data_IF_033618460524
#
_entry.id   IF_033618460524
#
_cell.length_a   1.000
_cell.length_b   1.000
_cell.length_c   1.000
_cell.angle_alpha   90.00
_cell.angle_beta   90.00
_cell.angle_gamma   90.00
#
_symmetry.space_group_name_H-M   'P 1'
#
loop_
_entity.id
_entity.type
_entity.pdbx_description
1 polymer ?
#
# COMPACT_ATOMS: atom_id res chain seq x y z
N UNK A 1 5.81 6.97 -8.72
CA UNK A 1 4.76 8.02 -9.02
C UNK A 1 4.76 9.01 -8.90
N UNK A 2 4.89 10.11 -9.39
CA UNK A 2 6.01 11.38 -9.31
C UNK A 2 4.62 12.61 -8.97
N UNK A 3 5.68 13.46 -9.21
CA UNK A 3 7.15 14.28 -9.59
C UNK A 3 7.93 13.69 -8.32
N UNK A 4 9.32 13.82 -8.62
CA UNK A 4 10.50 13.81 -7.73
C UNK A 4 10.25 14.13 -6.40
N UNK A 5 10.85 13.06 -5.32
CA UNK A 5 10.77 13.84 -3.93
C UNK A 5 8.88 13.36 -3.59
N UNK A 6 8.56 12.38 -3.98
CA UNK A 6 7.44 12.15 -2.97
C UNK A 6 7.63 10.96 -2.61
N UNK A 7 6.66 10.39 -1.52
CA UNK A 7 6.95 9.39 -0.81
C UNK A 7 7.02 7.90 -1.53
N UNK A 8 6.29 7.78 -2.98
CA UNK A 8 6.41 6.76 -3.48
C UNK A 8 7.96 6.77 -4.07
N UNK A 9 8.76 7.42 -3.91
CA UNK A 9 10.27 7.52 -4.68
C UNK A 9 10.98 7.30 -3.18
N UNK A 10 10.90 7.84 -2.20
CA UNK A 10 10.99 7.61 -0.65
C UNK A 10 11.20 6.01 -0.35
N UNK A 11 10.01 5.61 -0.76
CA UNK A 11 9.76 4.24 -0.08
C UNK A 11 10.85 3.06 -1.06
N UNK A 12 10.77 3.39 -2.16
CA UNK A 12 11.30 2.98 -3.39
C UNK A 12 13.02 2.80 -3.24
N UNK A 13 13.23 3.65 -2.54
CA UNK A 13 14.64 4.09 -2.42
C UNK A 13 15.05 3.35 -0.84
N UNK A 14 14.03 2.39 -0.49
CA UNK A 14 14.07 1.59 0.70
C UNK A 14 15.04 0.43 0.31
N UNK A 15 14.82 0.26 -0.66
CA UNK A 15 14.49 -1.62 -1.31
C UNK A 15 16.13 -0.99 -2.19
N UNK A 16 17.33 -2.02 -1.70
CA UNK A 16 18.50 -1.90 -1.87
C UNK A 16 19.02 -2.83 -3.72
N UNK A 17 17.99 -3.75 -3.51
CA UNK A 17 17.83 -4.77 -4.71
C UNK A 17 17.16 -3.93 -6.15
N UNK A 18 16.09 -2.65 -5.66
CA UNK A 18 15.92 -1.91 -6.74
C UNK A 18 16.61 -0.92 -7.05
N UNK A 19 17.67 -0.54 -6.86
CA UNK A 19 18.87 0.56 -6.51
C UNK A 19 19.37 -0.06 -8.01
N UNK A 20 19.35 -0.79 -8.58
CA UNK A 20 20.02 -1.51 -10.39
C UNK A 20 18.59 -0.93 -11.20
N UNK A 21 17.85 -0.98 -11.07
CA UNK A 21 16.14 -0.32 -11.79
C UNK A 21 16.40 1.18 -12.33
N UNK A 22 15.71 1.26 -13.16
CA UNK A 22 15.73 2.49 -13.80
C UNK A 22 14.43 2.86 -13.30
N UNK A 23 14.17 4.24 -12.63
CA UNK A 23 12.94 4.71 -12.20
C UNK A 23 12.07 5.54 -12.78
N UNK A 24 11.38 4.79 -13.62
CA UNK A 24 10.22 6.12 -14.61
C UNK A 24 9.01 6.38 -13.73
N UNK A 25 9.46 7.92 -13.62
CA UNK A 25 8.33 8.91 -12.56
C UNK A 25 7.20 8.78 -14.08
N UNK A 26 5.99 8.04 -13.27
CA UNK A 26 4.69 8.41 -13.73
C UNK A 26 3.89 9.28 -12.75
N UNK A 27 2.59 10.36 -13.41
CA UNK A 27 2.35 11.08 -12.97
C UNK A 27 0.91 10.68 -11.99
N UNK A 28 0.32 9.13 -12.04
CA UNK A 28 -1.17 8.43 -11.36
C UNK A 28 -0.86 6.84 -11.42
N UNK A 29 -1.28 6.47 -10.33
CA UNK A 29 -1.86 5.22 -9.87
C UNK A 29 -2.03 4.80 -11.73
N UNK A 30 -3.17 5.58 -12.65
CA UNK A 30 -3.71 4.36 -13.55
C UNK A 30 -2.75 4.22 -14.59
N UNK A 31 -1.78 5.45 -14.85
CA UNK A 31 -0.47 5.59 -15.83
C UNK A 31 0.07 4.54 -14.99
N UNK A 32 0.68 4.02 -14.34
CA UNK A 32 1.60 3.57 -13.95
C UNK A 32 1.02 2.01 -14.00
N UNK A 33 -0.33 1.56 -13.49
CA UNK A 33 -0.61 0.26 -14.45
C UNK A 33 -0.91 -0.14 -15.48
N UNK A 34 -1.55 1.28 -16.29
CA UNK A 34 -1.29 0.89 -18.08
C UNK A 34 0.60 1.01 -18.61
N UNK A 35 1.02 1.34 -18.08
CA UNK A 35 2.43 1.49 -18.74
C UNK A 35 3.20 0.07 -18.25
N UNK A 36 2.49 -0.67 -17.50
CA UNK A 36 2.89 -2.42 -16.31
C UNK A 36 2.07 -2.79 -17.44
N UNK A 37 1.41 -3.01 -18.01
CA UNK A 37 0.23 -3.86 -18.66
C UNK A 37 0.51 -3.51 -20.08
N UNK A 38 0.78 -2.39 -20.61
CA UNK A 38 1.23 -2.20 -22.09
C UNK A 38 2.52 -2.81 -22.03
N UNK A 39 3.71 -3.55 -21.33
CA UNK A 39 4.69 -3.66 -20.79
C UNK A 39 5.94 -2.61 -21.19
N UNK A 40 5.75 -1.29 -21.03
CA UNK A 40 6.46 -0.17 -21.02
C UNK A 40 7.54 0.06 -19.86
N UNK A 41 7.15 -0.72 -19.38
CA UNK A 41 8.03 -0.99 -17.44
C UNK A 41 7.79 -2.17 -17.24
N UNK A 42 8.72 -3.13 -16.31
CA UNK A 42 8.66 -4.40 -15.90
C UNK A 42 7.91 -4.33 -14.77
N UNK A 43 8.09 -3.48 -13.77
CA UNK A 43 7.25 -3.08 -12.28
C UNK A 43 6.49 -2.27 -12.29
N UNK A 44 5.65 -1.97 -11.54
CA UNK A 44 4.32 -1.08 -11.47
C UNK A 44 4.69 -0.69 -9.52
N UNK A 45 5.18 0.25 -9.24
CA UNK A 45 5.53 1.02 -8.07
C UNK A 45 4.31 1.31 -7.33
N UNK A 46 3.32 1.28 -6.46
CA UNK A 46 1.96 2.24 -6.42
C UNK A 46 2.00 1.80 -4.24
N UNK A 47 0.96 3.38 -4.15
CA UNK A 47 0.50 2.89 -2.81
C UNK A 47 -0.95 2.34 -2.85
N UNK A 48 -1.25 1.50 -1.88
CA UNK A 48 -1.99 0.99 -1.44
C UNK A 48 -3.43 1.22 -0.25
N UNK A 49 -2.47 2.03 0.42
CA UNK A 49 -3.09 2.33 2.00
C UNK A 49 -2.41 2.71 2.93
N UNK A 50 -2.75 3.97 3.55
CA UNK A 50 -2.72 5.10 4.00
C UNK A 50 -3.34 4.40 5.92
N UNK A 51 -2.04 4.61 7.20
CA UNK A 51 -2.68 4.25 8.30
C UNK A 51 -3.54 5.48 8.99
N UNK A 52 -3.79 6.64 8.15
CA UNK A 52 -4.80 7.22 8.75
C UNK A 52 -5.82 7.76 7.45
N UNK A 53 -5.76 8.06 6.51
CA UNK A 53 -6.60 8.07 5.40
C UNK A 53 -7.62 7.23 4.69
N UNK A 54 -7.05 5.75 5.54
CA UNK A 54 -7.40 4.29 4.56
C UNK A 54 -6.67 3.85 2.97
N UNK A 55 -7.90 3.64 2.43
CA UNK A 55 -7.84 2.65 1.24
C UNK A 55 -6.98 3.49 -0.01
N UNK A 56 -6.27 3.41 -0.87
CA UNK A 56 -6.22 3.89 -2.26
C UNK A 56 -6.98 3.32 -3.05
N UNK A 57 -7.99 4.01 -2.73
CA UNK A 57 -9.42 3.24 -3.57
C UNK A 57 -8.95 2.69 -5.15
N UNK A 58 -8.27 3.62 -5.75
CA UNK A 58 -8.00 3.79 -7.12
C UNK A 58 -6.80 2.67 -7.36
N UNK A 59 -5.94 2.11 -6.55
CA UNK A 59 -5.30 1.05 -6.49
C UNK A 59 -6.16 -0.35 -6.76
N UNK A 60 -7.01 -0.31 -5.56
CA UNK A 60 -7.53 -1.49 -4.90
C UNK A 60 -8.45 -1.55 -5.93
N UNK A 61 -9.30 -0.92 -6.66
CA UNK A 61 -10.03 -1.18 -7.58
C UNK A 61 -9.54 -1.19 -9.20
N UNK A 62 -8.49 -0.51 -9.08
CA UNK A 62 -7.42 -1.42 -10.16
C UNK A 62 -7.38 -2.74 -10.33
N UNK A 63 -6.88 -3.60 -8.98
CA UNK A 63 -6.22 -4.94 -9.01
C UNK A 63 -7.52 -5.77 -8.66
N UNK A 64 -8.72 -5.14 -8.34
CA UNK A 64 -9.54 -6.04 -8.38
C UNK A 64 -10.51 -6.32 -9.63
N UNK A 65 -10.69 -5.47 -10.22
CA UNK A 65 -11.41 -5.29 -11.39
C UNK A 65 -10.95 -5.30 -12.89
N UNK A 66 -9.91 -4.35 -13.34
CA UNK A 66 -8.95 -3.91 -14.37
C UNK A 66 -7.82 -4.51 -15.26
N UNK A 67 -7.18 -4.83 -13.82
CA UNK A 67 -5.34 -5.60 -14.60
C UNK A 67 -5.55 -6.70 -13.52
N UNK A 68 -4.57 -7.88 -14.48
CA UNK A 68 -4.47 -9.35 -13.92
C UNK A 68 -2.48 -9.18 -12.94
N UNK A 69 -2.61 -8.07 -12.65
CA UNK A 69 -0.96 -8.17 -12.01
C UNK A 69 -1.13 -9.28 -10.41
N UNK A 70 0.06 -9.22 -9.90
CA UNK A 70 0.85 -9.99 -8.91
C UNK A 70 1.71 -9.02 -8.17
N UNK A 71 1.22 -9.26 -6.94
CA UNK A 71 2.21 -8.63 -5.96
C UNK A 71 3.34 -9.45 -5.80
N UNK A 72 4.66 -8.68 -5.86
CA UNK A 72 5.42 -9.08 -5.65
C UNK A 72 6.26 -8.76 -4.38
N UNK A 73 5.65 -7.77 -3.62
CA UNK A 73 6.58 -7.08 -2.47
C UNK A 73 5.38 -6.38 -1.81
N UNK A 74 5.39 -5.95 -0.48
CA UNK A 74 4.81 -4.80 0.69
C UNK A 74 5.92 -3.80 0.44
N UNK A 75 5.73 -2.81 0.74
CA UNK A 75 6.33 -2.03 1.56
C UNK A 75 5.85 -0.79 2.16
N UNK A 76 6.44 -0.92 3.82
CA UNK A 76 5.99 0.21 4.22
C UNK A 76 6.67 1.09 4.93
N UNK A 77 6.55 2.33 4.56
CA UNK A 77 7.29 3.37 5.44
C UNK A 77 6.48 4.58 6.21
N UNK A 78 7.29 5.08 7.04
CA UNK A 78 6.64 6.20 7.52
C UNK A 78 6.47 7.61 6.86
N UNK A 79 5.36 8.19 7.21
CA UNK A 79 5.17 9.44 6.70
C UNK A 79 5.89 10.48 7.55
N UNK A 80 7.00 10.99 7.40
CA UNK A 80 7.49 12.27 7.95
C UNK A 80 7.18 13.23 7.19
N UNK A 81 6.26 14.45 7.86
CA UNK A 81 5.94 16.01 6.88
C UNK A 81 6.87 16.89 7.70
N UNK A 82 7.82 17.51 6.96
CA UNK A 82 8.76 18.52 7.67
C UNK A 82 8.39 19.95 6.52
N UNK A 83 7.88 21.21 7.57
CA UNK A 83 8.27 22.71 6.85
C UNK A 83 9.46 22.80 6.54
N UNK A 84 9.64 23.56 4.71
CA UNK A 84 10.96 23.78 4.51
C UNK A 84 10.60 24.70 3.19
N UNK A 85 11.74 25.76 3.74
CA UNK A 85 11.48 26.50 2.86
C UNK A 85 12.94 27.30 1.78
N UNK A 86 13.40 28.03 0.95
CA UNK A 86 14.41 28.55 0.30
C UNK A 86 15.63 28.29 1.69
N UNK A 87 17.02 28.06 1.70
CA UNK A 87 17.75 28.43 2.41
C UNK A 87 18.09 29.63 2.93
N UNK A 88 18.04 29.92 4.33
CA UNK A 88 17.99 31.09 4.81
C UNK A 88 16.73 32.35 5.19
N UNK A 89 15.77 31.55 4.50
CA UNK A 89 14.30 32.38 4.98
C UNK A 89 14.16 32.48 6.60
N UNK A 90 13.77 31.20 6.94
CA UNK A 90 13.34 30.67 8.66
C UNK A 90 14.37 29.85 9.36
N UNK A 91 14.09 29.72 10.75
CA UNK A 91 14.45 28.44 11.47
C UNK A 91 13.55 27.95 12.12
N UNK A 92 13.83 27.18 12.91
CA UNK A 92 13.23 26.28 13.63
C UNK A 92 12.08 27.53 15.03
N UNK A 93 13.42 28.60 15.18
CA UNK A 93 13.18 29.42 16.48
C UNK A 93 12.52 30.73 15.58
N UNK A 94 12.42 30.80 14.58
CA UNK A 94 11.48 31.86 14.14
C UNK A 94 11.40 31.82 12.29
N UNK A 95 10.06 31.38 12.47
CA UNK A 95 9.00 31.60 11.47
C UNK A 95 8.42 32.77 10.56
N UNK A 96 8.48 33.89 11.64
CA UNK A 96 7.95 35.21 11.07
C UNK A 96 8.13 35.77 9.62
N UNK A 97 9.27 35.32 8.84
CA UNK A 97 9.33 35.48 7.62
C UNK A 97 8.28 34.58 6.70
N UNK A 98 8.21 33.76 7.26
CA UNK A 98 6.49 32.79 6.84
C UNK A 98 5.48 33.23 6.67
N UNK A 99 4.65 33.60 5.19
CA UNK A 99 3.41 34.20 5.31
C UNK A 99 2.34 32.98 4.74
N UNK A 100 3.09 32.11 3.64
CA UNK A 100 2.14 31.55 2.83
C UNK A 100 2.63 29.85 3.18
N UNK A 101 1.99 28.98 3.12
CA UNK A 101 2.45 27.17 3.52
C UNK A 101 1.74 26.73 2.11
N UNK A 102 2.43 26.09 1.22
CA UNK A 102 1.80 24.93 0.53
C UNK A 102 1.90 23.38 0.65
N UNK A 103 0.99 23.01 0.29
CA UNK A 103 1.24 21.83 0.44
C UNK A 103 -0.33 20.50 -0.18
N UNK A 104 0.00 19.16 -0.44
CA UNK A 104 -1.59 18.59 -0.87
C UNK A 104 -2.27 18.44 0.34
N UNK A 105 -3.70 18.92 0.43
CA UNK A 105 -4.65 19.24 1.04
C UNK A 105 -4.71 18.14 2.69
N UNK A 106 -4.62 16.86 1.94
CA UNK A 106 -4.09 15.98 2.92
C UNK A 106 -3.07 16.23 4.21
N UNK A 107 -1.69 16.46 3.59
CA UNK A 107 -0.57 16.99 4.12
C UNK A 107 -0.77 17.84 5.02
N UNK A 108 -1.83 19.19 4.55
CA UNK A 108 -1.91 20.24 5.73
C UNK A 108 -2.88 20.21 6.26
N UNK A 109 -4.06 18.74 6.70
CA UNK A 109 -4.60 18.77 7.60
C UNK A 109 -4.32 17.66 8.58
N UNK A 110 -3.13 17.04 7.78
CA UNK A 110 -1.96 16.44 9.00
C UNK A 110 -1.13 16.69 9.67
N UNK A 111 -0.89 18.54 9.42
CA UNK A 111 -0.16 19.10 10.61
C UNK A 111 -0.36 20.05 10.65
N UNK A 112 -2.10 20.18 10.90
CA UNK A 112 -2.99 20.70 11.21
C UNK A 112 -2.22 21.71 12.73
N UNK A 113 -2.00 21.48 13.92
CA UNK A 113 -2.00 21.76 15.04
C UNK A 113 -0.41 22.22 15.30
N UNK A 114 0.66 21.91 14.37
CA UNK A 114 1.81 22.71 14.54
C UNK A 114 1.37 24.16 13.56
N UNK A 115 0.82 24.19 12.52
CA UNK A 115 0.13 25.35 11.58
C UNK A 115 -0.59 26.20 12.52
N UNK A 116 -1.66 25.90 12.84
CA UNK A 116 -2.15 26.53 13.90
C UNK A 116 -1.56 27.68 15.77
N UNK A 117 -0.50 26.69 16.17
CA UNK A 117 0.05 27.35 16.98
C UNK A 117 1.46 28.15 16.50
N UNK A 118 2.06 27.59 15.11
CA UNK A 118 3.45 28.27 14.93
C UNK A 118 3.24 29.44 13.92
N UNK A 119 2.37 28.94 13.16
CA UNK A 119 1.89 29.82 11.93
C UNK A 119 0.42 30.18 11.53
N UNK A 120 -0.37 31.01 12.74
CA UNK A 120 -1.10 31.21 12.70
C UNK A 120 -1.95 32.08 11.49
N UNK A 121 -1.17 33.12 11.39
CA UNK A 121 -1.53 34.15 10.10
C UNK A 121 -0.75 33.61 8.96
N UNK A 122 -0.16 32.64 8.54
CA UNK A 122 -0.08 32.21 7.22
C UNK A 122 -1.22 32.16 6.09
N UNK A 123 -1.20 31.62 4.84
CA UNK A 123 -2.07 31.69 4.19
C UNK A 123 -1.61 30.24 3.42
N UNK A 124 -2.93 29.89 3.31
CA UNK A 124 -2.40 27.98 3.32
C UNK A 124 -3.20 27.98 1.31
N UNK A 125 -1.76 27.12 0.85
CA UNK A 125 -2.09 27.15 -0.83
C UNK A 125 -2.29 25.73 -0.83
N UNK A 126 -3.04 24.90 -1.66
CA UNK A 126 -3.44 23.80 -1.81
C UNK A 126 -2.24 23.64 -3.05
N UNK A 127 -1.29 22.11 -3.19
CA UNK A 127 -1.02 22.12 -4.15
C UNK A 127 -1.52 20.71 -4.68
N UNK A 128 -1.43 19.46 -6.32
CA UNK A 128 -1.56 18.87 -6.27
C UNK A 128 -0.59 17.13 -5.86
N UNK A 129 0.49 17.52 -5.21
CA UNK A 129 1.23 17.28 -4.36
C UNK A 129 1.89 17.60 -3.51
N UNK A 130 2.53 17.10 -2.31
CA UNK A 130 3.61 17.49 -1.56
C UNK A 130 4.88 18.21 -2.02
N UNK A 131 4.96 16.89 -3.24
CA UNK A 131 6.39 17.25 -3.82
C UNK A 131 6.95 18.39 -5.00
N UNK A 132 5.22 18.79 -5.35
CA UNK A 132 4.93 19.67 -6.28
C UNK A 132 5.10 20.95 -5.73
N UNK A 133 5.01 21.44 -4.30
CA UNK A 133 5.29 21.98 -3.45
C UNK A 133 6.83 23.02 -3.33
N UNK A 134 7.10 21.90 -3.07
CA UNK A 134 8.28 21.56 -2.82
C UNK A 134 9.22 22.22 -4.19
N UNK A 135 8.78 21.47 -4.97
CA UNK A 135 9.41 22.08 -6.30
C UNK A 135 9.34 23.32 -6.55
N UNK A 136 8.10 23.75 -6.94
CA UNK A 136 7.19 24.75 -7.16
C UNK A 136 8.43 26.27 -6.31
N UNK A 137 8.48 26.07 -5.20
CA UNK A 137 9.36 27.08 -4.23
C UNK A 137 10.52 26.78 -4.50
N UNK A 138 11.46 26.03 -5.03
CA UNK A 138 13.25 25.72 -5.53
C UNK A 138 13.23 26.20 -6.64
N UNK A 139 12.04 25.77 -7.81
CA UNK A 139 12.64 26.47 -9.13
C UNK A 139 11.78 27.64 -9.61
N UNK A 140 10.93 28.17 -8.64
CA UNK A 140 10.26 29.64 -9.07
C UNK A 140 10.99 30.82 -7.66
N UNK A 141 11.85 29.77 -6.81
CA UNK A 141 13.05 30.97 -6.02
C UNK A 141 11.54 31.88 -4.79
N UNK A 142 10.72 31.31 -4.75
CA UNK A 142 9.70 31.76 -3.99
C UNK A 142 10.18 32.64 -2.26
N UNK A 143 10.33 33.32 -2.12
CA UNK A 143 10.67 34.18 -0.84
C UNK A 143 9.15 34.45 0.00
N UNK A 144 9.80 33.80 1.35
CA UNK A 144 8.13 34.18 2.38
C UNK A 144 7.77 32.88 2.45
N UNK A 145 7.93 31.48 1.39
CA UNK A 145 6.74 30.57 1.31
C UNK A 145 7.46 29.22 1.53
N UNK A 146 6.63 28.71 2.56
CA UNK A 146 7.18 27.42 3.15
C UNK A 146 6.26 26.01 2.30
N UNK A 147 6.98 24.73 1.79
CA UNK A 147 6.54 23.61 1.23
C UNK A 147 6.09 22.65 2.49
N UNK A 148 5.36 21.57 3.11
CA UNK A 148 5.10 20.76 3.80
C UNK A 148 5.30 19.50 2.74
N UNK A 149 6.34 19.01 3.03
CA UNK A 149 6.55 17.71 2.31
C UNK A 149 7.78 16.92 2.92
N UNK A 150 8.18 15.51 2.06
CA UNK A 150 9.16 14.70 2.70
C UNK A 150 10.41 15.31 2.85
N UNK A 151 11.07 14.92 3.66
CA UNK A 151 12.54 15.18 3.65
C UNK A 151 13.73 15.14 2.34
N UNK A 152 13.26 13.85 1.58
CA UNK A 152 13.61 13.35 0.46
C UNK A 152 13.42 14.77 -0.61
N UNK A 153 12.29 15.75 -0.43
CA UNK A 153 12.25 16.76 -1.54
C UNK A 153 12.32 18.28 -1.01
N UNK A 154 13.32 18.50 0.22
CA UNK A 154 14.03 19.10 0.44
C UNK A 154 15.67 18.93 -0.11
N UNK A 155 16.12 18.06 -0.26
CA UNK A 155 17.57 17.38 -0.67
C UNK A 155 16.95 17.96 -2.40
N UNK A 156 16.10 17.22 -3.06
CA UNK A 156 16.02 17.40 -4.35
C UNK A 156 15.94 18.62 -5.03
N UNK A 157 15.18 19.31 -4.15
CA UNK A 157 14.76 21.00 -4.80
C UNK A 157 15.81 22.04 -4.05
N UNK A 158 16.39 21.35 -3.09
CA UNK A 158 17.49 22.27 -2.37
C UNK A 158 16.95 23.30 -1.62
N UNK A 159 16.00 23.12 -0.86
CA UNK A 159 15.19 23.20 0.69
C UNK A 159 15.80 23.30 1.53
N UNK A 160 15.84 23.91 2.61
CA UNK A 160 15.96 23.74 3.77
C UNK A 160 14.94 23.51 4.74
N UNK A 161 15.30 22.57 6.03
CA UNK A 161 14.37 21.66 6.67
C UNK A 161 14.17 22.96 8.04
N UNK A 162 13.18 23.60 7.66
CA UNK A 162 12.73 24.39 8.63
C UNK A 162 12.28 23.93 10.23
N UNK A 163 11.47 23.29 10.32
CA UNK A 163 11.00 22.00 11.11
C UNK A 163 10.73 20.88 10.51
N UNK A 164 11.20 19.73 11.41
CA UNK A 164 10.85 18.67 10.97
C UNK A 164 9.81 17.47 11.90
N UNK A 165 9.44 16.76 11.30
CA UNK A 165 8.70 15.88 12.04
C UNK A 165 7.09 16.67 12.57
N UNK A 166 6.46 17.45 11.47
CA UNK A 166 5.43 18.03 11.89
C UNK A 166 4.29 17.76 11.73
N UNK A 167 3.99 16.70 11.52
CA UNK A 167 2.50 15.43 11.64
C UNK A 167 2.06 15.89 12.50
N UNK A 168 1.15 15.73 12.84
CA UNK A 168 0.01 15.62 14.26
C UNK A 168 0.06 14.21 14.31
N UNK A 169 0.13 13.29 13.81
CA UNK A 169 0.19 12.07 14.00
C UNK A 169 1.57 10.77 13.51
N UNK A 170 2.44 10.66 14.22
CA UNK A 170 3.38 10.04 14.06
C UNK A 170 3.98 8.64 13.68
N UNK A 171 2.64 8.04 13.75
CA UNK A 171 2.83 6.54 13.73
C UNK A 171 2.09 6.39 12.13
N UNK A 172 2.17 7.42 11.36
CA UNK A 172 1.86 7.40 9.96
C UNK A 172 2.19 6.79 9.43
N UNK A 173 2.07 5.75 8.34
CA UNK A 173 2.56 4.98 7.63
C UNK A 173 1.90 4.96 6.26
N UNK A 174 2.46 4.56 5.22
CA UNK A 174 2.11 4.13 4.08
C UNK A 174 2.37 2.66 3.64
N UNK A 175 1.61 2.24 3.25
CA UNK A 175 1.67 0.68 2.16
C UNK A 175 1.89 0.82 0.70
N UNK A 176 2.91 0.10 0.08
CA UNK A 176 3.34 0.55 -0.99
C UNK A 176 3.20 -1.10 -1.50
N UNK A 177 2.63 -1.54 -2.64
CA UNK A 177 2.79 -2.69 -3.31
C UNK A 177 3.44 -2.55 -4.76
N UNK A 178 4.95 -3.41 -4.86
CA UNK A 178 5.17 -3.97 -6.34
C UNK A 178 4.85 -4.61 -6.94
N UNK A 179 4.12 -4.24 -8.49
CA UNK A 179 3.53 -5.28 -9.14
C UNK A 179 4.15 -5.88 -10.15
N UNK A 180 3.96 -6.79 -10.48
CA UNK A 180 4.22 -7.34 -11.64
C UNK A 180 3.07 -8.02 -12.96
N UNK A 181 3.22 -8.60 -13.87
CA UNK A 181 2.47 -9.47 -14.74
C UNK A 181 2.54 -10.92 -14.74
N UNK A 182 3.44 -11.76 -14.41
CA UNK A 182 3.17 -13.08 -14.47
C UNK A 182 3.93 -14.10 -13.23
N UNK A 183 4.62 -13.35 -12.18
CA UNK A 183 5.39 -13.75 -11.27
C UNK A 183 4.69 -13.65 -9.73
N UNK A 184 5.10 -14.80 -9.08
CA UNK A 184 4.47 -14.98 -7.79
C UNK A 184 6.06 -15.21 -6.84
N UNK A 185 6.40 -14.54 -5.73
CA UNK A 185 8.11 -14.78 -5.33
C UNK A 185 7.89 -15.97 -4.89
N UNK A 186 9.22 -16.41 -4.69
CA UNK A 186 9.41 -17.59 -3.64
C UNK A 186 8.59 -17.65 -2.38
N UNK A 187 8.35 -18.56 -1.47
CA UNK A 187 7.91 -18.68 0.07
C UNK A 187 9.39 -17.73 0.84
N UNK A 188 9.19 -17.03 1.89
CA UNK A 188 9.93 -16.39 2.32
C UNK A 188 10.40 -17.14 3.90
N UNK A 189 9.08 -17.77 4.07
CA UNK A 189 9.09 -18.39 5.47
C UNK A 189 8.27 -17.17 6.15
N UNK A 190 8.23 -15.95 5.49
CA UNK A 190 7.02 -14.92 6.51
C UNK A 190 6.20 -14.09 5.38
N UNK A 191 5.05 -14.97 4.90
CA UNK A 191 4.20 -14.21 3.65
C UNK A 191 2.78 -14.09 3.97
N UNK A 192 2.54 -12.81 3.15
CA UNK A 192 1.81 -13.00 3.07
C UNK A 192 0.69 -13.18 1.96
N UNK A 193 -0.64 -13.41 1.75
CA UNK A 193 -1.13 -13.92 0.27
C UNK A 193 -2.38 -12.94 0.06
N UNK A 194 -2.68 -11.96 -0.68
CA UNK A 194 -3.99 -11.31 -1.32
C UNK A 194 -4.93 -11.74 -2.32
N UNK A 195 -5.69 -11.74 -2.01
CA UNK A 195 -6.87 -12.20 -3.01
C UNK A 195 -8.28 -11.10 -2.81
N UNK A 196 -8.74 -11.38 -3.82
CA UNK A 196 -10.16 -10.31 -4.02
C UNK A 196 -11.64 -12.12 -4.32
N UNK A 197 -12.21 -11.73 -2.88
CA UNK A 197 -13.74 -12.64 -3.26
C UNK A 197 -14.65 -11.93 -3.40
N UNK A 198 -15.41 -12.72 -4.81
CA UNK A 198 -16.38 -12.33 -5.50
C UNK A 198 -17.92 -13.31 -4.99
N UNK A 199 -18.04 -12.66 -4.05
CA UNK A 199 -19.58 -13.23 -3.06
C UNK A 199 -20.47 -14.26 -4.69
N UNK A 200 -21.13 -15.54 -4.01
CA UNK A 200 -21.62 -15.85 -4.90
C UNK A 200 -23.53 -15.64 -4.99
N UNK A 201 -23.88 -14.98 -3.37
CA UNK A 201 -24.96 -13.80 -3.57
C UNK A 201 -24.64 -13.17 -2.32
N UNK A 202 -25.39 -12.41 -2.08
CA UNK A 202 -25.55 -10.96 -1.11
C UNK A 202 -26.28 -11.42 0.29
N UNK A 203 -26.28 -12.36 1.18
CA UNK A 203 -26.90 -13.13 1.90
C UNK A 203 -26.73 -12.78 3.53
N UNK A 204 -27.81 -12.85 4.40
CA UNK A 204 -27.01 -12.35 5.91
C UNK A 204 -26.02 -13.57 5.61
N UNK A 205 -24.88 -13.73 6.57
CA UNK A 205 -24.13 -14.52 7.07
C UNK A 205 -22.84 -15.01 5.71
N UNK A 206 -23.19 -14.66 4.32
CA UNK A 206 -22.23 -14.78 3.19
C UNK A 206 -20.70 -14.19 3.83
N UNK A 207 -20.62 -13.47 4.44
CA UNK A 207 -18.73 -13.11 4.95
C UNK A 207 -18.21 -13.99 5.84
N UNK A 208 -19.63 -13.94 6.91
CA UNK A 208 -19.00 -15.03 7.44
C UNK A 208 -18.82 -16.51 7.26
N UNK A 209 -19.21 -16.74 6.02
CA UNK A 209 -19.29 -18.53 5.12
C UNK A 209 -17.67 -18.28 4.58
N UNK A 210 -17.24 -17.21 4.21
CA UNK A 210 -15.71 -16.65 3.62
C UNK A 210 -14.98 -16.63 5.15
N UNK A 211 -15.25 -15.90 6.15
CA UNK A 211 -13.99 -16.01 7.39
C UNK A 211 -14.22 -17.47 7.72
N UNK A 212 -14.84 -18.09 8.11
CA UNK A 212 -14.84 -19.57 8.63
C UNK A 212 -13.99 -20.53 7.55
N UNK A 213 -13.59 -19.87 6.12
CA UNK A 213 -12.53 -20.98 5.57
C UNK A 213 -11.09 -20.48 6.18
N UNK A 214 -10.48 -19.57 6.50
CA UNK A 214 -9.65 -18.69 7.71
C UNK A 214 -9.68 -19.47 8.73
N UNK A 215 -10.67 -19.54 9.68
CA UNK A 215 -11.03 -19.86 11.06
C UNK A 215 -10.74 -21.62 10.93
N UNK A 216 -11.38 -22.29 10.26
CA UNK A 216 -11.14 -23.68 10.24
C UNK A 216 -9.34 -23.92 9.70
N UNK A 217 -8.48 -23.39 9.44
CA UNK A 217 -7.51 -23.46 8.93
C UNK A 217 -6.53 -22.98 9.81
N UNK A 218 -6.85 -21.92 10.87
CA UNK A 218 -6.17 -20.85 11.71
C UNK A 218 -5.23 -20.14 10.92
N UNK A 219 -5.83 -19.66 9.37
CA UNK A 219 -5.12 -18.66 9.02
C UNK A 219 -5.50 -17.13 9.50
N UNK A 220 -4.27 -16.42 9.96
CA UNK A 220 -4.84 -14.67 10.07
C UNK A 220 -5.06 -14.16 9.01
N UNK A 221 -6.36 -13.30 9.54
CA UNK A 221 -6.30 -12.47 7.80
C UNK A 221 -5.71 -10.78 8.51
N UNK A 222 -4.78 -10.27 8.17
CA UNK A 222 -4.33 -8.99 8.44
C UNK A 222 -4.95 -8.16 7.89
N UNK A 223 -5.71 -8.12 6.68
CA UNK A 223 -6.40 -7.09 6.20
C UNK A 223 -8.10 -7.53 5.40
N UNK A 224 -9.20 -6.70 5.83
CA UNK A 224 -10.68 -7.22 5.06
C UNK A 224 -11.24 -6.01 4.87
N UNK A 225 -11.44 -5.87 3.69
CA UNK A 225 -11.62 -4.22 2.79
C UNK A 225 -13.23 -4.70 1.86
N UNK A 226 -14.32 -4.14 2.19
CA UNK A 226 -15.48 -4.44 0.76
C UNK A 226 -15.53 -3.59 -0.13
N UNK A 227 -15.62 -3.95 -1.31
CA UNK A 227 -15.80 -2.98 -2.38
C UNK A 227 -17.05 -3.60 -2.75
N UNK A 228 -17.64 -2.10 -3.72
CA UNK A 228 -18.67 -2.69 -4.32
C UNK A 228 -18.22 -3.49 -5.84
N UNK A 229 -19.07 -3.94 -6.64
CA UNK A 229 -18.54 -5.16 -7.82
C UNK A 229 -18.90 -3.74 -9.20
N UNK A 230 -19.06 -2.66 -9.09
CA UNK A 230 -19.91 -2.12 -9.92
C UNK A 230 -20.95 -2.42 -10.98
N UNK A 231 -21.51 -3.40 -10.50
CA UNK A 231 -22.34 -4.51 -11.08
C UNK A 231 -24.12 -4.21 -10.82
N UNK A 232 -24.03 -3.42 -9.54
CA UNK A 232 -25.51 -3.06 -9.27
C UNK A 232 -25.06 -2.44 -7.53
N UNK A 233 -25.86 -1.95 -7.04
CA UNK A 233 -26.48 -1.48 -5.71
C UNK A 233 -26.15 -2.72 -5.15
N UNK A 234 -25.55 -2.94 -3.12
CA UNK A 234 -25.72 -4.05 -2.39
C UNK A 234 -24.56 -5.16 -3.06
N UNK A 235 -24.02 -5.30 -4.54
CA UNK A 235 -23.32 -6.18 -4.66
C UNK A 235 -21.93 -5.98 -3.95
N UNK A 236 -20.71 -6.77 -3.63
CA UNK A 236 -20.04 -6.60 -3.10
C UNK A 236 -18.82 -7.79 -3.35
N UNK A 237 -17.50 -7.27 -3.15
CA UNK A 237 -16.17 -8.14 -3.26
C UNK A 237 -15.72 -7.65 -1.93
N UNK A 238 -14.75 -8.54 -1.46
CA UNK A 238 -13.96 -8.93 -0.73
C UNK A 238 -12.32 -8.72 -0.77
N UNK A 239 -11.43 -7.78 -0.80
CA UNK A 239 -10.00 -7.92 -0.43
C UNK A 239 -9.51 -8.01 0.45
N UNK A 240 -9.20 -9.27 0.47
CA UNK A 240 -8.55 -10.11 1.70
C UNK A 240 -6.84 -10.88 1.68
N UNK A 241 -6.53 -10.15 2.82
CA UNK A 241 -4.69 -10.37 2.87
C UNK A 241 -5.21 -11.19 4.36
N UNK A 242 -3.83 -12.15 3.78
CA UNK A 242 -3.77 -12.99 5.00
C UNK A 242 -2.40 -14.29 5.44
N UNK A 243 -2.13 -14.14 6.27
CA UNK A 243 -0.65 -14.98 6.88
C UNK A 243 -0.96 -16.60 5.65
N UNK A 244 0.61 -16.66 5.17
CA UNK A 244 0.77 -17.62 4.21
C UNK A 244 1.28 -17.80 2.97
N UNK A 245 1.38 -18.53 2.35
CA UNK A 245 1.91 -18.52 0.64
C UNK A 245 1.52 -19.49 0.30
N UNK A 246 0.81 -19.03 -1.10
CA UNK A 246 0.32 -20.12 -2.32
C UNK A 246 0.92 -21.76 -2.29
N UNK A 247 2.18 -22.06 -1.86
CA UNK A 247 3.28 -22.89 -1.62
C UNK A 247 2.22 -23.90 -0.50
N UNK A 248 1.90 -23.23 0.05
CA UNK A 248 1.15 -24.04 1.62
C UNK A 248 0.39 -24.89 1.29
N UNK A 249 0.55 -25.92 1.69
CA UNK A 249 -0.85 -26.95 1.18
C UNK A 249 -2.24 -25.99 2.14
N UNK A 250 -2.04 -25.67 3.32
CA UNK A 250 -2.74 -25.08 3.99
C UNK A 250 -3.85 -23.91 3.36
N UNK A 251 -2.80 -23.04 2.58
CA UNK A 251 -3.23 -22.15 2.20
C UNK A 251 -3.81 -22.49 0.33
N UNK A 252 -3.27 -23.27 0.10
CA UNK A 252 -3.41 -23.61 -1.54
C UNK A 252 -5.28 -24.52 -0.89
N UNK A 253 -5.17 -25.30 0.38
CA UNK A 253 -7.04 -25.77 0.47
C UNK A 253 -8.05 -24.74 0.93
N UNK A 254 -7.29 -23.65 1.04
CA UNK A 254 -8.18 -22.59 1.95
C UNK A 254 -8.95 -21.82 0.43
N UNK A 255 -7.78 -21.32 -0.36
CA UNK A 255 -8.30 -20.83 -1.42
C UNK A 255 -9.17 -21.99 -2.26
N UNK A 256 -8.61 -23.40 -2.23
CA UNK A 256 -9.48 -24.04 -3.60
C UNK A 256 -11.09 -24.43 -2.49
N UNK A 257 -11.40 -23.72 -1.34
CA UNK A 257 -12.52 -24.28 -0.73
C UNK A 257 -13.28 -22.88 -1.06
N UNK A 258 -12.74 -21.69 -1.07
CA UNK A 258 -12.77 -20.52 -1.28
C UNK A 258 -13.84 -20.54 -2.86
N UNK A 259 -12.60 -20.68 -3.46
CA UNK A 259 -13.12 -20.95 -5.05
C UNK A 259 -14.58 -21.42 -5.15
N UNK A 260 -14.53 -22.62 -4.77
CA UNK A 260 -15.45 -23.68 -4.52
C UNK A 260 -17.07 -23.33 -4.38
N UNK A 261 -16.74 -22.23 -3.25
CA UNK A 261 -18.10 -22.02 -2.51
C UNK A 261 -18.45 -20.22 -2.73
N UNK A 262 -17.66 -19.55 -3.54
CA UNK A 262 -17.69 -18.10 -4.15
C UNK A 262 -17.87 -18.13 -5.32
N UNK A 263 -18.49 -16.91 -5.52
CA UNK A 263 -18.88 -17.01 -7.02
C UNK A 263 -17.42 -17.10 -8.29
N UNK A 264 -16.41 -16.26 -7.49
CA UNK A 264 -14.89 -15.96 -8.03
C UNK A 264 -14.05 -15.90 -6.79
N UNK A 265 -12.82 -15.86 -6.88
CA UNK A 265 -11.58 -15.87 -6.77
C UNK A 265 -10.42 -15.20 -7.55
N UNK A 266 -10.32 -13.94 -7.57
CA UNK A 266 -8.53 -13.64 -7.79
C UNK A 266 -7.83 -13.36 -7.21
N UNK A 267 -7.04 -13.93 -7.60
CA UNK A 267 -5.42 -14.49 -6.82
C UNK A 267 -4.97 -12.60 -7.27
N UNK A 268 -4.07 -12.18 -5.95
CA UNK A 268 -3.27 -11.00 -6.24
C UNK A 268 -1.58 -11.18 -6.00
N UNK A 269 -1.83 -12.16 -5.22
CA UNK A 269 0.10 -12.61 -5.40
C UNK A 269 -0.32 -13.39 -3.53
N UNK A 270 0.89 -13.67 -3.70
CA UNK A 270 1.95 -14.25 -2.67
C UNK A 270 3.09 -13.92 -2.25
N UNK A 271 3.34 -12.97 -1.34
CA UNK A 271 4.86 -12.29 -0.92
C UNK A 271 5.36 -11.86 0.57
N UNK A 272 6.54 -12.20 0.03
CA UNK A 272 7.26 -11.20 1.62
C UNK A 272 6.41 -10.18 2.16
N UNK A 273 6.30 -10.82 3.47
CA UNK A 273 5.20 -9.17 4.28
C UNK A 273 6.66 -8.43 4.51
N UNK A 274 6.40 -7.35 4.94
CA UNK A 274 7.18 -6.10 5.24
C UNK A 274 7.61 -6.33 6.84
N UNK A 275 6.54 -6.86 7.99
CA UNK A 275 6.75 -6.78 9.20
C UNK A 275 6.58 -8.43 9.67
N UNK A 276 7.77 -8.81 10.45
CA UNK A 276 7.54 -9.94 10.81
C UNK A 276 6.79 -10.20 11.86
N UNK A 277 5.16 -9.67 11.25
CA UNK A 277 4.47 -10.18 12.25
C UNK A 277 3.72 -11.22 12.76
N UNK A 278 4.16 -12.39 12.75
CA UNK A 278 3.38 -13.55 12.73
C UNK A 278 1.97 -13.38 14.16
N UNK A 279 1.05 -13.84 13.92
CA UNK A 279 0.09 -13.82 14.90
C UNK A 279 0.18 -14.81 16.20
N UNK A 280 1.06 -15.14 16.29
CA UNK A 280 1.42 -15.79 17.37
C UNK A 280 0.43 -17.38 17.58
N UNK A 281 -0.43 -17.42 16.58
CA UNK A 281 -1.35 -18.93 16.07
C UNK A 281 -0.29 -19.66 14.86
N UNK A 282 0.02 -20.67 15.28
CA UNK A 282 0.61 -21.74 14.40
C UNK A 282 -0.49 -22.32 13.89
N UNK A 283 -0.31 -22.28 12.31
CA UNK A 283 -1.34 -23.03 11.10
C UNK A 283 -1.26 -24.53 11.99
N UNK A 284 -2.05 -25.20 10.75
CA UNK A 284 -2.34 -26.44 10.88
C UNK A 284 -0.99 -27.32 10.26
N UNK A 285 0.17 -27.75 11.26
CA UNK A 285 1.51 -27.78 10.15
C UNK A 285 1.25 -28.38 8.53
N UNK A 286 2.12 -28.16 7.93
CA UNK A 286 2.45 -28.69 6.59
C UNK A 286 2.85 -30.22 6.82
N UNK A 287 3.24 -30.85 7.86
CA UNK A 287 3.34 -32.13 8.24
C UNK A 287 1.93 -32.97 8.30
N UNK A 288 0.88 -32.33 9.35
CA UNK A 288 -0.36 -32.91 9.73
C UNK A 288 -1.14 -32.84 7.85
N UNK A 289 -1.14 -31.57 7.36
CA UNK A 289 -1.27 -32.00 5.68
C UNK A 289 -0.86 -32.98 5.08
N UNK A 290 0.35 -33.10 4.48
CA UNK A 290 1.20 -34.08 3.57
C UNK A 290 0.84 -35.04 4.65
N UNK A 291 0.54 -35.98 5.54
CA UNK A 291 0.17 -36.96 6.09
C UNK A 291 -1.42 -37.21 5.55
N UNK A 292 -2.44 -36.41 5.90
CA UNK A 292 -3.44 -36.64 5.60
C UNK A 292 -3.66 -36.73 3.63
N UNK A 293 -3.05 -36.26 3.08
CA UNK A 293 -3.13 -36.16 1.68
C UNK A 293 -2.66 -37.37 1.48
N UNK A 294 -1.29 -37.89 2.19
CA UNK A 294 -1.20 -39.34 1.76
C UNK A 294 -1.90 -40.36 1.97
N UNK A 295 -2.73 -40.13 3.38
CA UNK A 295 -3.79 -41.54 3.65
C UNK A 295 -4.52 -41.10 2.99
N UNK A 296 -5.20 -40.46 2.59
CA UNK A 296 -6.48 -39.83 1.57
C UNK A 296 -5.68 -40.64 -0.06
N UNK A 297 -4.57 -40.85 -0.59
CA UNK A 297 -4.16 -41.06 -1.86
C UNK A 297 -4.34 -42.40 -1.27
N UNK A 298 -3.88 -43.15 -0.24
CA UNK A 298 -3.72 -44.29 -0.14
C UNK A 298 -5.00 -45.24 0.05
N UNK A 299 -6.53 -44.38 0.26
CA UNK A 299 -7.46 -44.89 0.05
C UNK A 299 -7.70 -44.87 -1.15
N UNK A 300 -7.98 -44.10 -2.28
CA UNK A 300 -7.77 -43.92 -3.41
C UNK A 300 -7.83 -45.14 -4.21
N UNK A 301 -6.45 -45.39 -4.22
CA UNK A 301 -6.09 -46.68 -4.57
C UNK A 301 -6.55 -47.71 -4.18
N UNK A 302 -7.73 -48.05 -3.15
CA UNK A 302 -8.52 -49.20 -2.91
C UNK A 302 -9.31 -49.01 -4.04
N UNK A 303 -9.82 -48.32 -4.55
CA UNK A 303 -10.89 -47.78 -5.56
C UNK A 303 -10.23 -49.05 -7.07
N UNK A 304 -11.27 -50.08 -7.08
CA UNK A 304 -10.65 -50.94 -8.55
C UNK A 304 -11.27 -50.52 -9.20
#
# INVERSE_FOLDING_TARGET
MGPRGTFTEAALATQPDLSQCTPVPLISVPEVLSALDDGAVDYGFVPVENAIEGAVNVTQDALAFDFDFLIQREVVVNVQLDLMALPGTATADDLTAIHTVLSFPVAIAQCRAFLHTQLPDAEIEAATSTALAARRIGEEQLTGVAAIASPTAAEIYGLETVAAGIEDHRENQTRFLLLAKNQVPPASGNDKTSIVVFQQQNEPGSLLGILMEFEARRIDLSRLESRPTRRGLGEYCFLLDFEGHISDEVVADCLRALKMKQRDVKFLGSFPAANGNSSGREPISEEAWTSSDDWLKSLRRLVR
#
